data_IF_214310135554
#
_entry.id   IF_214310135554
#
_cell.length_a   1.000
_cell.length_b   1.000
_cell.length_c   1.000
_cell.angle_alpha   90.00
_cell.angle_beta   90.00
_cell.angle_gamma   90.00
#
_symmetry.space_group_name_H-M   'P 1'
#
loop_
_entity.id
_entity.type
_entity.pdbx_description
1 polymer ?
#
# COMPACT_ATOMS: atom_id res chain seq x y z
N UNK A 1 -22.38 3.48 18.71
CA UNK A 1 -21.67 2.74 18.81
C UNK A 1 -20.94 1.59 19.57
N UNK A 2 -21.63 0.28 18.89
CA UNK A 2 -21.46 -0.84 19.60
C UNK A 2 -20.03 -0.80 20.67
N UNK A 3 -20.57 -1.13 22.07
CA UNK A 3 -19.66 -1.07 23.43
C UNK A 3 -18.71 -1.86 23.43
N UNK A 4 -18.25 -2.91 22.30
CA UNK A 4 -17.37 -3.57 22.77
C UNK A 4 -15.80 -4.28 21.69
N UNK A 5 -15.31 -2.79 21.20
CA UNK A 5 -14.00 -2.50 21.16
C UNK A 5 -12.68 -2.12 21.95
N UNK A 6 -13.07 -3.05 23.10
CA UNK A 6 -12.11 -2.71 23.71
C UNK A 6 -11.01 -3.96 23.11
N UNK A 7 -10.27 -3.29 22.21
CA UNK A 7 -9.34 -4.06 21.10
C UNK A 7 -8.21 -4.85 22.45
N UNK A 8 -8.76 -6.23 22.35
CA UNK A 8 -7.44 -6.92 22.98
C UNK A 8 -6.14 -6.46 22.27
N UNK A 9 -5.39 -5.79 23.13
CA UNK A 9 -4.01 -5.15 22.52
C UNK A 9 -3.07 -6.53 22.05
N UNK A 10 -2.82 -6.86 20.66
CA UNK A 10 -2.56 -8.01 20.26
C UNK A 10 -0.69 -8.25 20.63
N UNK A 11 -0.57 -9.11 21.31
CA UNK A 11 1.05 -8.76 21.56
C UNK A 11 2.30 -9.72 20.42
N UNK A 12 2.90 -8.65 20.46
CA UNK A 12 3.84 -9.38 19.06
C UNK A 12 5.21 -9.29 19.76
N UNK A 13 5.81 -10.74 19.95
CA UNK A 13 6.84 -11.20 20.90
C UNK A 13 8.52 -10.82 19.86
N UNK A 14 8.22 -11.11 18.65
CA UNK A 14 9.23 -10.90 17.63
C UNK A 14 10.03 -9.24 16.90
N UNK A 15 10.93 -9.40 16.24
CA UNK A 15 10.97 -8.13 15.86
C UNK A 15 10.07 -7.13 15.07
N UNK A 16 10.45 -5.85 14.55
CA UNK A 16 9.43 -4.90 13.49
C UNK A 16 10.62 -4.07 12.85
N UNK A 17 11.32 -4.34 11.57
CA UNK A 17 12.10 -3.38 11.19
C UNK A 17 10.97 -2.91 9.99
N UNK A 18 11.36 -1.11 10.65
CA UNK A 18 10.92 -0.39 9.64
C UNK A 18 12.54 0.22 8.16
N UNK A 19 11.74 0.00 7.15
CA UNK A 19 12.65 0.50 6.40
C UNK A 19 12.23 1.30 5.62
N UNK A 20 13.19 2.86 5.94
CA UNK A 20 12.49 4.45 5.97
C UNK A 20 11.51 4.60 6.80
N UNK A 21 12.00 6.01 7.41
CA UNK A 21 11.37 7.15 8.18
C UNK A 21 10.86 8.31 7.91
N UNK A 22 10.28 8.32 6.75
CA UNK A 22 9.40 9.16 6.03
C UNK A 22 8.09 10.07 6.74
N UNK A 23 7.87 10.51 6.38
CA UNK A 23 5.74 11.33 6.80
C UNK A 23 5.01 9.68 7.23
N UNK A 24 5.01 8.54 6.35
CA UNK A 24 4.38 8.09 6.55
C UNK A 24 4.30 7.02 7.83
N UNK A 25 6.07 6.42 8.18
CA UNK A 25 6.59 5.81 9.17
C UNK A 25 5.79 7.00 10.56
N UNK A 26 6.76 7.87 10.28
CA UNK A 26 6.16 8.72 11.52
C UNK A 26 4.76 8.75 12.08
N UNK A 27 3.85 8.81 11.38
CA UNK A 27 2.52 8.49 11.61
C UNK A 27 2.04 6.90 12.19
N UNK A 28 2.90 5.98 11.43
CA UNK A 28 2.59 4.48 11.65
C UNK A 28 3.30 4.17 13.25
N UNK A 29 4.16 4.37 13.08
CA UNK A 29 4.94 4.07 14.92
C UNK A 29 3.79 4.27 16.18
N UNK A 30 3.96 5.29 16.29
CA UNK A 30 3.17 5.89 17.32
C UNK A 30 1.49 4.72 17.17
N UNK A 31 0.67 4.65 16.21
CA UNK A 31 -0.32 3.73 15.85
C UNK A 31 -0.03 2.84 16.18
N UNK A 32 1.45 1.72 15.87
CA UNK A 32 1.33 0.87 16.06
C UNK A 32 1.39 0.63 17.77
N UNK A 33 2.15 1.12 17.83
CA UNK A 33 2.73 1.32 19.81
C UNK A 33 1.43 1.36 20.38
N UNK A 34 0.20 1.90 20.27
CA UNK A 34 -0.73 1.77 20.59
C UNK A 34 -1.75 0.64 20.92
N UNK A 35 -1.91 0.22 19.61
CA UNK A 35 -2.57 -1.33 19.10
C UNK A 35 -1.81 -2.60 19.19
N UNK A 36 -0.37 -2.57 19.56
CA UNK A 36 0.47 -3.73 19.56
C UNK A 36 1.04 -3.09 20.51
N UNK A 37 1.09 -4.72 21.87
CA UNK A 37 2.35 -4.91 22.54
C UNK A 37 3.41 -5.62 22.24
N UNK A 38 4.21 -4.54 21.90
CA UNK A 38 5.82 -5.02 21.59
C UNK A 38 6.37 -3.90 22.09
N UNK A 39 7.84 -4.46 22.64
CA UNK A 39 8.87 -3.89 23.54
C UNK A 39 9.61 -3.24 22.73
N UNK A 40 9.78 -1.49 22.75
CA UNK A 40 10.38 -0.57 21.90
C UNK A 40 11.83 -1.03 21.38
N UNK A 41 12.72 -1.92 21.95
CA UNK A 41 14.13 -2.48 21.92
C UNK A 41 13.64 -3.52 20.86
N UNK A 42 12.82 -4.22 20.78
CA UNK A 42 12.64 -5.01 19.56
C UNK A 42 11.94 -4.30 17.82
N UNK A 43 12.17 -2.83 18.05
CA UNK A 43 12.11 -2.73 17.00
C UNK A 43 13.34 -1.55 16.47
N UNK A 44 13.29 -1.77 14.64
CA UNK A 44 14.83 -1.23 14.54
C UNK A 44 13.92 -0.13 13.42
N UNK A 45 14.84 1.00 13.00
CA UNK A 45 14.54 1.69 11.80
C UNK A 45 15.63 2.02 11.02
N UNK A 46 15.90 1.69 10.12
CA UNK A 46 16.81 1.91 8.83
C UNK A 46 16.19 2.89 8.24
N UNK A 47 17.08 4.14 8.02
CA UNK A 47 16.88 4.93 7.17
C UNK A 47 18.41 6.02 6.39
N UNK A 48 18.30 6.17 5.22
CA UNK A 48 19.92 6.87 4.97
C UNK A 48 19.63 8.50 5.10
N UNK A 49 18.93 8.86 5.27
CA UNK A 49 18.84 10.40 6.02
C UNK A 49 17.90 10.96 6.73
N UNK A 50 18.02 10.51 7.75
CA UNK A 50 17.85 10.67 9.25
C UNK A 50 16.88 12.08 9.43
N UNK A 51 16.32 12.45 10.12
CA UNK A 51 15.47 13.81 11.19
C UNK A 51 15.55 13.65 12.44
N UNK A 52 16.61 13.75 12.75
CA UNK A 52 17.05 13.17 14.44
C UNK A 52 16.20 13.97 15.43
N UNK A 53 15.25 14.89 14.62
CA UNK A 53 14.14 15.54 16.15
C UNK A 53 13.30 14.40 16.00
N UNK A 54 13.19 14.03 14.49
CA UNK A 54 11.62 13.03 14.42
C UNK A 54 12.11 11.51 15.19
N UNK A 55 13.45 11.35 15.04
CA UNK A 55 13.77 10.13 15.83
C UNK A 55 14.10 10.01 17.23
N UNK A 56 14.36 11.15 17.75
CA UNK A 56 14.91 11.22 19.34
C UNK A 56 13.34 10.47 20.00
N UNK A 57 12.31 11.02 20.06
CA UNK A 57 11.54 10.67 21.20
C UNK A 57 11.53 9.01 21.34
N UNK A 58 11.79 8.53 20.27
CA UNK A 58 11.84 6.84 19.73
C UNK A 58 13.26 5.97 19.83
N UNK A 59 14.07 6.50 19.76
CA UNK A 59 15.25 6.18 20.66
C UNK A 59 15.30 6.65 22.00
N UNK A 60 15.24 7.41 22.47
CA UNK A 60 14.67 7.43 24.23
C UNK A 60 13.95 6.37 24.50
N UNK A 61 12.45 5.94 23.94
CA UNK A 61 11.75 4.89 24.46
C UNK A 61 12.43 3.34 24.40
N UNK A 62 13.44 3.39 23.35
CA UNK A 62 14.29 1.99 22.99
C UNK A 62 14.22 1.56 21.66
N UNK A 63 13.75 2.42 20.77
CA UNK A 63 13.89 2.19 19.21
C UNK A 63 15.33 2.06 18.96
N UNK A 64 15.54 0.68 17.86
CA UNK A 64 16.99 0.86 17.38
C UNK A 64 17.01 1.66 16.39
N UNK A 65 17.91 2.75 15.88
CA UNK A 65 17.94 3.52 14.54
C UNK A 65 19.35 3.13 14.24
N UNK A 66 19.18 3.29 12.79
CA UNK A 66 20.36 2.60 11.86
C UNK A 66 20.32 3.15 11.13
N UNK A 67 21.93 4.40 10.56
CA UNK A 67 21.40 4.83 9.84
C UNK A 67 22.34 4.07 8.56
N UNK A 68 21.77 3.50 7.72
CA UNK A 68 22.31 2.48 6.28
C UNK A 68 20.97 2.51 5.62
N UNK A 69 22.00 2.40 4.39
CA UNK A 69 20.95 2.59 2.67
C UNK A 69 20.72 0.85 1.73
N UNK A 70 19.63 0.68 1.84
CA UNK A 70 19.20 -0.61 1.59
C UNK A 70 19.50 -0.23 -0.09
N UNK A 71 20.19 -1.28 -1.02
CA UNK A 71 20.12 -1.40 -2.45
C UNK A 71 20.63 -2.69 -2.84
N UNK A 72 20.56 -2.87 -3.87
CA UNK A 72 20.89 -4.33 -4.94
C UNK A 72 21.64 -4.78 -4.01
N UNK A 73 23.03 -4.23 -4.32
CA UNK A 73 24.46 -5.28 -3.52
C UNK A 73 24.04 -5.56 -2.55
N UNK A 74 23.17 -5.13 -1.32
CA UNK A 74 23.17 -5.02 -0.33
C UNK A 74 22.18 -5.32 1.19
N UNK A 75 20.59 -5.42 -0.19
CA UNK A 75 19.85 -5.67 0.61
C UNK A 75 19.71 -7.26 1.78
N UNK A 76 20.30 -8.57 0.92
CA UNK A 76 20.04 -9.48 2.15
C UNK A 76 21.25 -9.57 2.97
N UNK A 77 22.24 -8.53 2.99
CA UNK A 77 23.25 -8.47 4.07
C UNK A 77 22.60 -7.51 5.05
N UNK A 78 21.75 -6.03 4.52
CA UNK A 78 21.07 -5.27 5.87
C UNK A 78 20.50 -5.97 6.31
N UNK A 79 19.63 -6.76 5.66
CA UNK A 79 17.76 -7.05 6.56
C UNK A 79 18.22 -8.35 7.14
N UNK A 80 19.13 -9.14 6.70
CA UNK A 80 19.66 -9.85 7.54
C UNK A 80 19.75 -10.16 8.98
N UNK A 81 20.80 -8.58 9.09
CA UNK A 81 21.30 -8.29 10.46
C UNK A 81 20.00 -7.84 11.08
N UNK A 82 18.93 -7.30 10.94
CA UNK A 82 17.81 -6.90 12.07
C UNK A 82 16.98 -7.78 11.54
N UNK A 83 16.40 -8.74 11.09
CA UNK A 83 14.99 -9.53 10.78
C UNK A 83 15.66 -10.85 10.20
N UNK A 84 14.15 -12.02 11.47
CA UNK A 84 14.30 -13.33 10.43
C UNK A 84 13.02 -14.53 10.70
N UNK A 85 12.82 -15.26 10.67
CA UNK A 85 11.88 -16.21 10.61
C UNK A 85 11.17 -15.57 11.71
N UNK A 86 9.84 -15.26 10.99
CA UNK A 86 8.54 -15.12 12.05
C UNK A 86 8.72 -13.49 12.64
N UNK A 87 9.51 -12.47 12.12
CA UNK A 87 9.90 -11.22 12.12
C UNK A 87 8.67 -10.67 11.25
N UNK A 88 8.45 -8.88 11.27
CA UNK A 88 8.18 -8.22 10.52
C UNK A 88 8.75 -7.57 9.81
N UNK A 89 8.81 -6.90 8.37
CA UNK A 89 9.37 -5.78 7.91
C UNK A 89 8.23 -4.77 7.32
N UNK A 90 8.45 -3.63 7.81
CA UNK A 90 7.55 -2.70 7.40
C UNK A 90 8.67 -1.69 6.46
N UNK A 91 7.97 -2.09 5.19
CA UNK A 91 8.86 -0.82 4.23
C UNK A 91 7.48 0.03 3.65
N UNK A 92 8.43 1.51 4.36
CA UNK A 92 7.59 2.59 3.60
C UNK A 92 9.08 3.54 2.77
N UNK A 93 9.92 3.25 2.45
CA UNK A 93 10.69 3.62 1.87
C UNK A 93 10.19 3.67 0.45
N UNK A 94 11.18 4.79 -0.26
CA UNK A 94 11.24 4.76 -2.24
C UNK A 94 12.39 4.04 -2.78
N UNK A 95 12.14 3.87 -4.00
CA UNK A 95 13.79 3.16 -4.29
C UNK A 95 14.19 2.06 -3.89
N UNK A 96 13.27 0.91 -3.48
CA UNK A 96 13.41 -0.59 -3.18
C UNK A 96 13.01 -1.49 -4.43
N UNK A 97 13.31 -2.41 -5.07
CA UNK A 97 12.34 -3.34 -6.11
C UNK A 97 11.44 -4.25 -5.23
N UNK A 98 10.80 -4.16 -4.97
CA UNK A 98 9.41 -4.81 -4.28
C UNK A 98 8.87 -6.32 -4.41
N UNK A 99 9.76 -6.39 -5.73
CA UNK A 99 10.03 -8.21 -6.35
C UNK A 99 10.97 -8.78 -5.61
N UNK A 100 11.95 -7.91 -5.18
CA UNK A 100 13.01 -8.45 -4.72
C UNK A 100 13.19 -8.46 -3.06
N UNK A 101 12.57 -7.73 -2.32
CA UNK A 101 12.54 -7.66 -0.88
C UNK A 101 11.33 -8.46 -0.51
N UNK A 102 10.18 -8.53 -1.34
CA UNK A 102 9.50 -9.47 -0.92
C UNK A 102 9.96 -10.93 -1.13
N UNK A 103 10.65 -11.34 -1.90
CA UNK A 103 10.79 -12.37 -2.71
C UNK A 103 12.18 -12.73 -1.28
N UNK A 104 13.12 -11.86 -0.85
CA UNK A 104 13.82 -12.37 0.41
C UNK A 104 13.31 -12.57 1.50
N UNK A 105 12.29 -11.93 2.10
CA UNK A 105 11.22 -12.29 3.14
C UNK A 105 10.28 -13.40 2.93
N UNK A 106 9.93 -13.51 1.65
CA UNK A 106 9.24 -14.89 1.95
C UNK A 106 10.62 -16.21 1.87
N UNK A 107 11.76 -16.00 1.57
CA UNK A 107 12.56 -16.97 1.67
C UNK A 107 13.21 -17.23 2.95
N UNK A 108 13.30 -16.34 3.58
CA UNK A 108 13.68 -16.40 4.80
C UNK A 108 12.26 -15.87 5.92
N UNK A 109 11.22 -16.50 5.86
CA UNK A 109 10.08 -16.35 6.65
C UNK A 109 9.91 -15.09 7.33
N UNK A 110 10.49 -13.87 6.69
CA UNK A 110 9.41 -12.79 7.44
C UNK A 110 8.54 -12.52 7.05
N UNK A 111 7.56 -11.98 7.55
CA UNK A 111 6.31 -11.54 7.78
C UNK A 111 6.43 -9.68 6.66
N UNK A 112 5.82 -9.58 5.83
CA UNK A 112 6.01 -8.37 4.75
C UNK A 112 4.59 -7.19 4.82
N UNK A 113 5.10 -6.02 5.34
CA UNK A 113 4.06 -5.21 4.66
C UNK A 113 4.53 -3.94 4.13
N UNK A 114 3.95 -3.32 2.80
CA UNK A 114 4.10 -2.21 2.24
C UNK A 114 3.01 -1.11 1.87
N UNK A 115 3.41 0.00 1.08
CA UNK A 115 2.45 0.76 0.97
C UNK A 115 2.77 1.31 -1.52
N UNK A 116 3.71 0.81 -1.39
CA UNK A 116 3.50 0.96 -3.11
C UNK A 116 4.23 -0.02 -3.76
N UNK A 117 4.05 -0.44 -4.72
CA UNK A 117 5.53 -1.82 -5.41
C UNK A 117 6.19 -0.44 -6.19
N UNK A 118 7.57 -0.07 -6.00
CA UNK A 118 8.58 0.26 -5.67
C UNK A 118 9.70 -0.57 -6.75
N UNK A 119 10.30 0.01 -7.19
CA UNK A 119 11.89 -0.42 -8.22
C UNK A 119 12.60 0.39 -7.72
N UNK A 120 14.27 0.10 -7.94
CA UNK A 120 15.43 0.30 -7.76
C UNK A 120 15.70 1.77 -8.42
N UNK A 121 14.77 1.88 -9.53
CA UNK A 121 15.23 2.94 -9.96
C UNK A 121 14.61 3.08 -11.48
N UNK A 122 13.45 3.54 -11.30
CA UNK A 122 11.87 3.87 -12.22
C UNK A 122 12.67 4.76 -13.69
N UNK A 123 13.80 5.47 -13.33
CA UNK A 123 13.95 6.07 -15.03
C UNK A 123 14.84 5.39 -15.41
N UNK A 124 15.95 4.35 -14.49
CA UNK A 124 17.19 3.71 -15.69
C UNK A 124 16.38 3.29 -17.00
N UNK A 125 15.39 2.48 -17.10
CA UNK A 125 15.62 2.14 -17.99
C UNK A 125 14.33 2.85 -18.87
N UNK A 126 13.40 4.21 -18.30
CA UNK A 126 12.69 4.32 -19.18
C UNK A 126 12.67 5.05 -20.56
N UNK A 127 14.09 5.54 -20.72
CA UNK A 127 14.56 6.62 -22.39
C UNK A 127 14.17 5.72 -23.37
N UNK A 128 14.22 4.31 -23.70
CA UNK A 128 14.36 3.45 -24.57
C UNK A 128 13.05 2.36 -24.16
N UNK A 129 12.36 2.45 -23.49
CA UNK A 129 11.10 1.29 -22.99
C UNK A 129 10.18 1.69 -23.12
N UNK A 130 9.08 0.20 -23.42
CA UNK A 130 7.75 0.78 -24.39
C UNK A 130 6.67 1.53 -23.31
N UNK A 131 5.79 2.40 -23.08
CA UNK A 131 5.07 2.69 -22.86
C UNK A 131 4.39 1.60 -21.32
N UNK A 132 4.29 1.04 -22.17
CA UNK A 132 3.54 -0.47 -21.31
C UNK A 132 4.33 -0.69 -20.46
N UNK A 133 5.51 -0.61 -20.27
CA UNK A 133 6.54 -1.42 -19.16
C UNK A 133 7.05 -0.53 -18.04
N UNK A 134 6.09 1.26 -18.23
CA UNK A 134 6.44 1.84 -17.57
C UNK A 134 5.11 2.02 -16.21
N UNK A 135 4.16 0.82 -16.49
CA UNK A 135 2.68 1.19 -16.25
C UNK A 135 2.72 0.27 -14.49
N UNK A 136 2.13 0.77 -13.77
CA UNK A 136 1.94 -0.15 -12.28
C UNK A 136 1.34 -1.53 -12.65
N UNK A 137 0.33 -1.62 -13.69
CA UNK A 137 0.12 -3.21 -13.87
C UNK A 137 1.10 -4.02 -14.57
N UNK A 138 2.16 -3.03 -14.88
CA UNK A 138 3.51 -3.84 -15.62
C UNK A 138 3.95 -4.39 -14.38
N UNK A 139 4.08 -3.59 -13.29
CA UNK A 139 4.78 -4.21 -12.03
C UNK A 139 4.22 -5.58 -11.28
N UNK A 140 2.68 -4.89 -11.15
CA UNK A 140 2.21 -6.12 -10.59
C UNK A 140 1.97 -7.29 -11.72
N UNK A 141 2.25 -7.27 -12.90
CA UNK A 141 2.45 -8.41 -13.45
C UNK A 141 3.89 -9.29 -13.52
N UNK A 142 4.86 -8.32 -12.97
CA UNK A 142 5.88 -8.92 -12.19
C UNK A 142 5.81 -9.94 -11.06
N UNK A 143 5.36 -9.09 -10.09
CA UNK A 143 5.04 -9.25 -8.94
C UNK A 143 4.22 -11.00 -9.23
N UNK A 144 3.00 -11.45 -10.27
CA UNK A 144 2.19 -12.49 -9.86
C UNK A 144 2.96 -13.44 -10.88
N UNK A 145 4.03 -12.86 -11.49
CA UNK A 145 5.29 -14.14 -12.79
C UNK A 145 5.92 -14.64 -11.46
N UNK A 146 6.71 -13.87 -10.45
CA UNK A 146 7.68 -13.99 -9.50
C UNK A 146 6.63 -14.75 -8.65
N UNK A 147 5.47 -14.62 -8.29
CA UNK A 147 5.19 -15.71 -7.05
C UNK A 147 4.44 -16.99 -7.61
N UNK A 148 3.99 -16.78 -9.18
CA UNK A 148 3.89 -18.66 -9.70
C UNK A 148 4.62 -19.56 -9.72
N UNK A 149 6.20 -18.61 -9.74
CA UNK A 149 7.59 -19.75 -9.31
C UNK A 149 7.65 -20.50 -7.84
N UNK A 150 7.34 -19.82 -7.16
CA UNK A 150 7.37 -20.05 -5.62
C UNK A 150 6.68 -21.68 -5.77
N UNK A 151 7.40 -23.00 -5.02
CA UNK A 151 7.08 -24.32 -4.93
C UNK A 151 6.55 -24.74 -3.54
N UNK A 152 6.89 -23.34 -2.62
CA UNK A 152 6.51 -23.62 -1.07
C UNK A 152 5.82 -22.18 -0.78
N UNK A 153 4.76 -22.84 0.41
CA UNK A 153 4.30 -21.71 0.70
C UNK A 153 4.96 -20.58 1.92
N UNK A 154 5.02 -19.28 1.48
CA UNK A 154 5.91 -18.50 2.82
C UNK A 154 5.06 -17.96 3.49
N UNK A 155 6.10 -16.94 4.38
CA UNK A 155 4.60 -15.78 5.34
C UNK A 155 4.23 -15.18 4.57
N UNK A 156 3.08 -14.26 4.88
CA UNK A 156 2.22 -13.64 4.74
C UNK A 156 3.27 -12.23 4.13
N UNK A 157 2.54 -11.74 3.24
CA UNK A 157 3.11 -10.18 2.73
C UNK A 157 1.95 -10.01 2.12
N UNK A 158 1.64 -8.34 2.20
CA UNK A 158 0.68 -8.04 2.61
C UNK A 158 0.77 -5.79 1.55
N UNK A 159 0.85 -6.46 0.57
CA UNK A 159 1.10 -5.07 -0.69
C UNK A 159 0.27 -4.38 -0.53
N UNK A 160 0.75 -3.15 -0.87
CA UNK A 160 -0.02 -1.94 -1.35
C UNK A 160 -1.14 -1.69 -0.21
N UNK A 161 -0.98 -1.84 1.13
CA UNK A 161 -1.57 -1.55 1.81
C UNK A 161 -1.49 -0.18 2.37
N UNK A 162 -1.71 1.25 2.25
CA UNK A 162 -2.11 2.37 2.75
C UNK A 162 -3.46 3.22 2.49
N UNK A 163 -3.08 4.17 2.48
CA UNK A 163 -4.58 4.84 1.60
C UNK A 163 -5.42 4.56 0.79
N UNK A 164 -4.76 4.88 -0.16
CA UNK A 164 -4.80 4.32 -1.78
C UNK A 164 -3.39 4.32 -2.68
N UNK A 165 -3.02 2.91 -2.77
CA UNK A 165 -3.84 1.83 -2.57
C UNK A 165 -3.91 1.29 -1.14
N UNK A 166 -4.72 0.36 -0.54
CA UNK A 166 -5.29 -0.31 0.37
C UNK A 166 -6.58 0.32 1.52
N UNK A 167 -6.45 0.92 1.84
CA UNK A 167 -8.05 1.21 2.67
C UNK A 167 -9.68 1.54 1.58
N UNK A 168 -8.88 2.15 0.52
CA UNK A 168 -10.26 2.76 -0.39
C UNK A 168 -10.91 0.75 -0.91
N UNK A 169 -9.83 0.01 -1.32
CA UNK A 169 -10.11 -1.00 -1.39
C UNK A 169 -11.29 -1.58 -0.07
N UNK A 170 -11.09 -1.64 0.83
CA UNK A 170 -12.28 -1.81 2.14
C UNK A 170 -13.33 -0.96 2.07
N UNK A 171 -12.98 0.27 1.90
CA UNK A 171 -13.96 1.34 1.65
C UNK A 171 -15.09 0.88 0.39
N UNK A 172 -14.22 0.50 -0.65
CA UNK A 172 -15.37 -0.16 -1.72
C UNK A 172 -16.03 -1.26 -1.74
N UNK A 173 -15.79 -2.23 -0.47
CA UNK A 173 -16.20 -3.17 -0.37
C UNK A 173 -17.44 -3.03 0.82
N UNK A 174 -17.43 -1.89 1.52
CA UNK A 174 -18.28 -1.84 2.50
C UNK A 174 -19.55 -0.73 1.45
N UNK A 175 -19.24 0.44 0.44
CA UNK A 175 -20.24 1.14 -0.15
C UNK A 175 -20.63 -0.17 -1.63
N UNK A 176 -20.03 -1.26 -1.48
CA UNK A 176 -21.33 -2.44 -2.34
C UNK A 176 -22.53 -2.76 -1.14
N UNK A 177 -21.83 -3.04 -0.24
CA UNK A 177 -22.75 -3.38 0.92
C UNK A 177 -23.53 -2.28 1.29
N UNK A 178 -23.53 -1.16 1.15
CA UNK A 178 -24.45 -0.16 1.71
C UNK A 178 -25.37 0.22 0.58
N UNK A 179 -24.75 0.33 -0.85
CA UNK A 179 -25.45 0.78 -1.39
C UNK A 179 -26.50 -0.99 -2.24
N UNK A 180 -26.23 -1.95 -1.90
CA UNK A 180 -27.29 -3.38 -2.01
C UNK A 180 -28.20 -3.08 -1.13
N UNK A 181 -27.69 -2.90 0.17
CA UNK A 181 -28.89 -2.56 1.44
C UNK A 181 -29.71 -1.26 1.21
N UNK A 182 -29.31 -0.49 0.86
CA UNK A 182 -30.22 0.97 0.35
C UNK A 182 -31.06 0.63 -0.71
N UNK A 183 -30.61 -0.20 -1.90
CA UNK A 183 -31.50 -0.65 -2.97
C UNK A 183 -32.59 -1.41 -2.84
N UNK A 184 -32.17 -3.02 -1.60
CA UNK A 184 -33.26 -3.91 -1.49
C UNK A 184 -33.93 -3.27 -0.24
N UNK A 185 -34.21 -2.02 0.43
CA UNK A 185 -34.87 -1.74 1.12
C UNK A 185 -35.62 -0.32 0.71
N UNK A 186 -34.76 0.15 -0.43
CA UNK A 186 -35.99 1.26 -1.70
C UNK A 186 -36.93 0.33 -2.40
N UNK A 187 -36.45 -0.97 -2.67
CA UNK A 187 -37.07 -2.14 -3.95
C UNK A 187 -36.91 -1.74 -5.15
N UNK A 188 -35.16 -0.86 -5.61
CA UNK A 188 -34.72 -0.48 -6.83
C UNK A 188 -35.01 -1.97 -7.58
N UNK A 189 -34.39 -2.65 -7.13
CA UNK A 189 -34.76 -3.95 -7.56
C UNK A 189 -35.48 -5.15 -7.93
N UNK A 190 -36.08 -5.95 -8.75
CA UNK A 190 -37.38 -6.65 -7.79
C UNK A 190 -37.13 -7.85 -8.77
N UNK A 191 -37.39 -9.40 -8.12
CA UNK A 191 -37.88 -11.06 -8.38
C UNK A 191 -36.18 -11.27 -8.12
N UNK A 192 -35.77 -11.48 -9.55
CA UNK A 192 -34.37 -12.87 -8.84
C UNK A 192 -33.55 -11.73 -8.88
N UNK A 193 -33.24 -10.92 -9.53
CA UNK A 193 -32.26 -9.41 -9.16
C UNK A 193 -32.33 -9.26 -7.67
N UNK A 194 -33.09 -8.74 -6.95
CA UNK A 194 -32.96 -8.44 -5.60
C UNK A 194 -32.79 -9.74 -4.87
N UNK A 195 -32.89 -10.95 -5.63
CA UNK A 195 -32.63 -12.62 -4.45
C UNK A 195 -31.11 -12.11 -4.50
N UNK A 196 -30.64 -12.41 -6.39
CA UNK A 196 -28.93 -12.31 -6.04
C UNK A 196 -28.45 -11.87 -5.33
N UNK A 197 -28.64 -10.21 -5.18
CA UNK A 197 -28.06 -8.80 -5.07
C UNK A 197 -28.21 -9.44 -3.14
N UNK A 198 -29.00 -9.52 -2.77
CA UNK A 198 -29.22 -10.30 -1.29
C UNK A 198 -28.04 -11.35 -0.93
N UNK A 199 -28.57 -12.59 -2.21
CA UNK A 199 -27.44 -13.55 -1.89
C UNK A 199 -26.24 -13.26 -1.95
N UNK A 200 -25.10 -12.45 -2.73
CA UNK A 200 -23.73 -12.29 -3.02
C UNK A 200 -23.93 -11.28 -2.21
N UNK A 201 -24.45 -10.06 -1.44
CA UNK A 201 -24.38 -9.04 -0.23
C UNK A 201 -23.97 -10.18 0.64
N UNK A 202 -24.88 -11.44 1.43
CA UNK A 202 -24.82 -11.80 2.13
C UNK A 202 -23.35 -12.60 2.37
N UNK A 203 -23.24 -13.16 0.99
CA UNK A 203 -21.86 -14.52 0.98
C UNK A 203 -20.50 -13.28 0.28
N UNK A 204 -20.20 -12.47 0.45
CA UNK A 204 -19.72 -10.87 -0.09
C UNK A 204 -18.97 -11.18 -1.08
N UNK A 205 -19.88 -11.68 -1.97
CA UNK A 205 -19.26 -11.79 -3.27
C UNK A 205 -19.27 -10.78 -4.24
N UNK A 206 -18.17 -9.84 -3.83
CA UNK A 206 -17.96 -8.12 -4.12
C UNK A 206 -17.97 -8.52 -6.02
N UNK A 207 -18.17 -8.90 -6.53
CA UNK A 207 -17.46 -9.24 -8.37
C UNK A 207 -18.72 -9.32 -8.67
N UNK A 208 -19.80 -10.83 -8.09
CA UNK A 208 -20.96 -10.83 -8.47
C UNK A 208 -22.24 -9.60 -7.57
N UNK A 209 -21.67 -8.88 -6.60
CA UNK A 209 -22.15 -7.96 -5.94
C UNK A 209 -22.60 -6.80 -7.18
N UNK A 210 -21.27 -6.33 -7.22
CA UNK A 210 -21.16 -4.66 -8.32
C UNK A 210 -21.85 -5.16 -9.64
N UNK A 211 -21.39 -6.41 -10.38
CA UNK A 211 -22.46 -6.77 -11.74
C UNK A 211 -23.90 -6.67 -11.33
N UNK A 212 -24.47 -7.30 -10.29
CA UNK A 212 -26.25 -6.87 -10.11
C UNK A 212 -26.50 -5.73 -10.00
N UNK A 213 -25.39 -5.27 -9.20
CA UNK A 213 -26.11 -3.69 -9.09
C UNK A 213 -26.36 -2.29 -10.26
N UNK A 214 -25.40 -3.07 -10.94
CA UNK A 214 -24.97 -2.42 -12.02
C UNK A 214 -23.69 -1.38 -12.14
N UNK A 215 -22.75 -1.38 -11.07
CA UNK A 215 -21.55 -0.67 -10.96
C UNK A 215 -20.64 -0.59 -12.38
N UNK A 216 -20.72 0.39 -12.53
CA UNK A 216 -20.02 0.53 -14.21
C UNK A 216 -18.33 1.38 -13.77
N UNK A 217 -18.52 2.52 -13.08
CA UNK A 217 -17.00 3.33 -12.44
C UNK A 217 -16.74 3.17 -11.44
N UNK A 218 -15.62 3.20 -10.96
CA UNK A 218 -15.23 3.24 -9.60
C UNK A 218 -14.13 4.39 -9.94
N UNK A 219 -14.75 5.99 -8.77
CA UNK A 219 -13.10 6.58 -8.90
C UNK A 219 -12.58 6.14 -6.88
N UNK A 220 -11.35 6.73 -6.99
CA UNK A 220 -10.97 7.25 -6.21
C UNK A 220 -11.09 8.61 -6.10
N UNK A 221 -11.88 8.91 -5.85
CA UNK A 221 -12.24 10.83 -5.42
C UNK A 221 -11.55 10.72 -4.45
N UNK A 222 -10.33 11.76 -4.10
CA UNK A 222 -10.07 12.68 -3.33
C UNK A 222 -9.73 13.75 -3.68
N UNK A 223 -9.68 14.87 -2.58
CA UNK A 223 -9.45 15.98 -2.44
C UNK A 223 -9.21 16.49 -1.41
N UNK A 224 -7.83 16.64 -0.90
CA UNK A 224 -6.87 17.35 -0.15
C UNK A 224 -6.89 19.30 0.14
N UNK A 225 -8.05 19.56 1.41
CA UNK A 225 -7.99 20.83 0.96
C UNK A 225 -6.91 21.68 2.40
N UNK A 226 -6.29 20.90 2.97
CA UNK A 226 -5.16 21.68 3.21
C UNK A 226 -4.52 22.60 3.27
N UNK A 227 -4.10 23.59 4.14
CA UNK A 227 -3.60 25.16 3.84
C UNK A 227 -2.05 25.08 5.24
N UNK A 228 -1.30 25.58 4.29
CA UNK A 228 0.32 25.85 5.19
C UNK A 228 -0.19 27.70 4.92
N UNK A 229 -0.09 27.60 6.50
CA UNK A 229 0.61 29.38 7.05
C UNK A 229 1.68 29.58 6.53
N UNK A 230 2.27 29.02 5.80
CA UNK A 230 3.46 29.70 4.68
C UNK A 230 2.85 29.69 3.45
N UNK A 231 2.98 31.08 2.61
CA UNK A 231 3.02 30.40 1.21
C UNK A 231 4.14 29.76 0.53
N UNK A 232 3.60 29.15 -0.62
CA UNK A 232 4.54 28.03 -1.66
C UNK A 232 5.40 29.12 -2.23
N UNK A 233 7.35 28.62 -2.02
CA UNK A 233 8.20 29.70 -3.07
C UNK A 233 8.23 29.47 -4.51
N UNK A 234 8.82 30.14 -5.17
CA UNK A 234 8.97 30.18 -6.38
C UNK A 234 10.29 28.85 -6.64
N UNK A 235 10.02 28.52 -7.40
CA UNK A 235 10.46 26.89 -7.64
C UNK A 235 11.00 25.82 -6.28
N UNK A 236 10.00 25.67 -5.59
CA UNK A 236 9.88 25.07 -4.50
C UNK A 236 8.55 23.88 -4.94
N UNK A 237 8.36 22.57 -4.80
CA UNK A 237 7.75 21.79 -4.89
C UNK A 237 6.92 21.49 -3.70
N UNK A 238 5.61 21.68 -3.25
CA UNK A 238 5.23 21.77 -2.09
C UNK A 238 3.87 20.48 -1.90
N UNK A 239 3.86 19.20 -0.87
CA UNK A 239 2.56 18.07 -1.02
C UNK A 239 2.53 18.29 -0.26
N UNK A 240 1.41 17.21 0.34
CA UNK A 240 1.46 17.09 2.15
C UNK A 240 1.53 15.43 2.22
N UNK A 241 2.28 14.71 1.11
CA UNK A 241 3.46 13.50 1.33
C UNK A 241 4.31 13.89 0.45
N UNK A 242 5.05 12.15 0.66
CA UNK A 242 6.32 12.63 -0.80
C UNK A 242 6.29 13.05 -1.81
N UNK A 243 7.13 13.94 -2.21
CA UNK A 243 7.29 14.70 -3.18
C UNK A 243 7.81 13.87 -4.49
N UNK A 244 8.67 13.20 -4.34
CA UNK A 244 9.57 11.88 -4.84
C UNK A 244 8.60 10.96 -5.19
N UNK A 245 7.90 10.84 -4.66
CA UNK A 245 6.94 9.50 -4.79
C UNK A 245 5.74 10.14 -5.67
N UNK A 246 5.32 11.61 -5.67
CA UNK A 246 4.14 11.99 -6.16
C UNK A 246 4.32 12.46 -7.63
N UNK A 247 5.85 13.00 -7.85
CA UNK A 247 6.49 13.12 -8.92
C UNK A 247 6.65 12.02 -10.03
N UNK A 248 7.10 10.91 -9.87
CA UNK A 248 7.50 9.58 -9.68
C UNK A 248 6.01 9.18 -10.98
N UNK A 249 5.06 9.14 -10.07
CA UNK A 249 3.66 8.68 -9.84
C UNK A 249 2.56 9.81 -11.22
N UNK A 250 2.87 10.92 -11.23
CA UNK A 250 2.07 12.06 -12.34
C UNK A 250 2.96 12.26 -13.14
N UNK A 251 4.17 11.59 -13.39
CA UNK A 251 5.12 11.59 -14.65
C UNK A 251 4.98 10.68 -15.61
N UNK A 252 4.58 9.47 -15.18
CA UNK A 252 4.17 8.28 -15.57
C UNK A 252 3.38 8.18 -16.56
N UNK A 253 2.58 7.06 -17.28
CA UNK A 253 1.57 6.85 -18.67
C UNK A 253 0.87 6.91 -17.92
N UNK A 254 -0.73 7.41 -17.75
CA UNK A 254 -2.26 7.93 -17.17
C UNK A 254 -2.86 6.15 -17.08
N UNK A 255 -3.14 5.44 -16.48
CA UNK A 255 -3.45 4.29 -16.26
C UNK A 255 -4.56 3.86 -15.25
N UNK A 256 -5.91 3.04 -16.21
CA UNK A 256 -7.25 2.81 -15.36
C UNK A 256 -7.36 1.93 -15.72
N UNK A 257 -8.00 0.73 -14.93
CA UNK A 257 -8.63 -0.45 -14.90
C UNK A 257 -10.19 -0.17 -16.26
N UNK A 258 -9.96 -0.80 -17.13
CA UNK A 258 -10.65 -0.52 -17.94
C UNK A 258 -11.95 -1.80 -17.95
N UNK A 259 -13.20 -0.91 -17.65
CA UNK A 259 -14.39 -1.35 -17.56
C UNK A 259 -15.18 -2.11 -18.60
N UNK A 260 -15.65 -3.34 -18.40
CA UNK A 260 -16.42 -3.75 -19.86
C UNK A 260 -17.35 -3.42 -20.04
N UNK A 261 -18.20 -1.94 -19.78
CA UNK A 261 -18.91 -0.90 -20.42
C UNK A 261 -19.08 -0.17 -21.38
N UNK A 262 -17.99 0.20 -21.24
CA UNK A 262 -16.38 1.10 -22.04
C UNK A 262 -16.70 0.61 -23.35
N UNK A 263 -17.34 1.35 -24.43
CA UNK A 263 -17.54 1.26 -25.86
C UNK A 263 -16.49 2.09 -26.98
N UNK A 264 -15.75 3.27 -26.34
CA UNK A 264 -15.06 4.22 -27.01
C UNK A 264 -13.39 4.41 -26.24
N UNK A 265 -12.61 4.01 -27.22
CA UNK A 265 -11.18 4.29 -26.56
C UNK A 265 -11.05 5.43 -27.06
N UNK A 266 -10.30 6.71 -25.64
CA UNK A 266 -9.49 7.61 -26.50
C UNK A 266 -8.73 7.58 -27.40
N UNK A 267 -8.96 8.47 -28.38
CA UNK A 267 -8.12 8.64 -29.80
C UNK A 267 -6.98 9.82 -28.99
N UNK A 268 -5.84 8.82 -28.39
CA UNK A 268 -4.99 9.52 -28.46
C UNK A 268 -4.63 10.50 -29.61
N UNK A 269 -4.30 11.66 -30.07
CA UNK A 269 -3.27 12.12 -30.61
C UNK A 269 -1.93 12.19 -30.16
N UNK A 270 -1.41 11.20 -30.98
CA UNK A 270 0.00 11.47 -30.78
C UNK A 270 0.53 12.37 -31.62
N UNK A 271 0.45 13.66 -30.99
CA UNK A 271 1.61 14.91 -31.29
C UNK A 271 3.17 14.76 -31.39
#
# INVERSE_FOLDING_TARGET
MPQELVARMITFDNKILFVGFGFVARCTLPILLDHIKIEPKNITIIDFEPDEDALRPWIEKGVTFVQDKVSPDNLGNVLGRHVGEGDLLIDLAWNIDCCEIVSWCHDHGVLYLNTSVELWDPYEHAKDAHPTQLTLYWRHMNLRRMISEWTESGPTAVLEHGANPGLISHFTKQAMLDIADACLEEQKFSGQQAERIAQYRKAHTFNYLAKELGVKVIHCSERDTQISNSPKEVDEFVNTWSVEGFREEGTTTAEMGWGTHEKNFLHLHTT
#
